data_IF_263633669544
#
_entry.id   IF_263633669544
#
_cell.length_a   1.000
_cell.length_b   1.000
_cell.length_c   1.000
_cell.angle_alpha   90.00
_cell.angle_beta   90.00
_cell.angle_gamma   90.00
#
_symmetry.space_group_name_H-M   'P 1'
#
loop_
_entity.id
_entity.type
_entity.pdbx_description
1 polymer ?
#
# COMPACT_ATOMS: atom_id res chain seq x y z
N UNK A 1 -15.35 24.41 -4.57
CA UNK A 1 -16.38 24.61 -3.27
C UNK A 1 -15.32 24.21 -1.93
N UNK A 2 -14.77 23.13 -1.57
CA UNK A 2 -14.29 22.82 -0.73
C UNK A 2 -13.08 23.01 -0.39
N UNK A 3 -12.00 23.40 -1.42
CA UNK A 3 -10.98 24.22 -1.03
C UNK A 3 -11.22 25.22 -0.46
N UNK A 4 -11.87 26.53 -0.73
CA UNK A 4 -12.14 27.54 -0.08
C UNK A 4 -12.82 27.66 1.19
N UNK A 5 -14.06 26.66 1.43
CA UNK A 5 -13.61 26.67 2.86
C UNK A 5 -12.69 26.30 3.62
N UNK A 6 -11.84 25.41 3.40
CA UNK A 6 -10.70 25.16 4.17
C UNK A 6 -9.97 26.37 4.24
N UNK A 7 -9.29 26.95 3.17
CA UNK A 7 -8.50 28.10 3.45
C UNK A 7 -9.11 29.47 4.41
N UNK A 8 -10.33 29.42 5.03
CA UNK A 8 -11.17 30.53 5.19
C UNK A 8 -11.09 30.45 6.62
N UNK A 9 -11.02 28.80 7.36
CA UNK A 9 -11.33 28.33 8.97
C UNK A 9 -9.91 27.74 9.36
N UNK A 10 -10.13 28.61 11.26
CA UNK A 10 -8.77 28.00 11.75
C UNK A 10 -8.63 26.63 11.78
N UNK A 11 -7.36 26.21 12.02
CA UNK A 11 -7.13 24.75 12.53
C UNK A 11 -7.67 24.59 13.65
N UNK A 12 -8.75 24.17 14.68
CA UNK A 12 -8.63 24.26 15.30
C UNK A 12 -8.28 22.28 16.09
N UNK A 13 -8.10 22.24 17.79
CA UNK A 13 -7.48 21.26 17.75
C UNK A 13 -8.89 20.08 17.52
N UNK A 14 -9.47 20.36 17.84
CA UNK A 14 -10.83 18.84 17.79
C UNK A 14 -10.50 19.25 16.40
N UNK A 15 -10.52 17.71 16.08
CA UNK A 15 -10.36 16.63 14.30
C UNK A 15 -12.10 16.00 14.10
N UNK A 16 -12.31 15.80 13.11
CA UNK A 16 -13.70 14.89 12.75
C UNK A 16 -13.29 14.60 11.73
N UNK A 17 -13.41 13.37 11.13
CA UNK A 17 -13.06 12.51 9.94
C UNK A 17 -14.29 11.53 9.29
N UNK A 18 -14.56 11.75 8.29
CA UNK A 18 -15.24 10.34 7.58
C UNK A 18 -15.34 10.00 6.47
N UNK A 19 -15.79 9.30 5.66
CA UNK A 19 -15.48 9.14 4.13
C UNK A 19 -16.40 9.82 3.62
N UNK A 20 -16.18 10.80 2.73
CA UNK A 20 -17.27 11.21 1.34
C UNK A 20 -17.99 10.78 0.35
N UNK A 21 -18.86 9.97 0.39
CA UNK A 21 -19.76 9.51 0.05
C UNK A 21 -21.26 9.81 0.14
N UNK A 22 -22.23 9.36 0.07
CA UNK A 22 -23.69 9.39 -0.12
C UNK A 22 -24.68 9.55 1.34
N UNK A 23 -23.74 9.11 1.87
CA UNK A 23 -24.20 8.75 3.60
C UNK A 23 -23.14 9.55 4.55
N UNK A 24 -22.42 10.63 3.98
CA UNK A 24 -21.71 11.38 4.57
C UNK A 24 -22.89 12.15 5.49
N UNK A 25 -23.72 12.70 5.21
CA UNK A 25 -24.73 13.75 6.15
C UNK A 25 -25.21 12.94 7.16
N UNK A 26 -25.62 11.49 6.68
CA UNK A 26 -26.88 10.83 7.77
C UNK A 26 -25.39 10.40 9.05
N UNK A 27 -24.50 9.84 8.54
CA UNK A 27 -23.06 9.70 9.37
C UNK A 27 -22.80 10.83 10.22
N UNK A 28 -23.02 12.06 9.69
CA UNK A 28 -22.44 13.17 10.62
C UNK A 28 -23.85 13.57 11.49
N UNK A 29 -25.25 13.49 11.26
CA UNK A 29 -26.21 13.48 12.23
C UNK A 29 -26.53 12.43 12.98
N UNK A 30 -25.91 10.98 12.53
CA UNK A 30 -25.74 10.20 13.78
C UNK A 30 -24.97 10.09 14.82
N UNK A 31 -23.85 10.86 14.57
CA UNK A 31 -22.48 11.00 15.33
C UNK A 31 -23.01 12.22 16.42
N UNK A 32 -23.46 13.34 15.64
CA UNK A 32 -23.81 14.60 16.68
C UNK A 32 -24.85 14.03 17.49
N UNK A 33 -25.86 13.15 17.32
CA UNK A 33 -26.78 12.61 18.29
C UNK A 33 -26.35 11.16 18.81
N UNK A 34 -25.11 11.32 18.85
CA UNK A 34 -24.33 10.23 19.89
C UNK A 34 -24.27 8.74 19.31
N UNK A 35 -25.12 8.58 18.44
CA UNK A 35 -25.50 7.15 18.01
C UNK A 35 -23.92 6.52 18.27
N UNK A 36 -23.95 5.07 18.51
CA UNK A 36 -23.10 4.43 18.68
C UNK A 36 -22.69 3.59 17.06
N UNK A 37 -21.56 3.65 16.50
CA UNK A 37 -21.04 3.39 15.67
C UNK A 37 -21.11 3.82 14.34
N UNK A 38 -21.45 5.26 14.48
CA UNK A 38 -21.01 6.24 13.37
C UNK A 38 -20.20 6.20 12.47
N UNK A 39 -19.86 5.88 11.35
CA UNK A 39 -18.96 5.91 10.99
C UNK A 39 -17.95 7.51 10.69
N UNK A 40 -18.08 7.79 12.11
CA UNK A 40 -17.23 8.88 12.30
C UNK A 40 -15.94 8.99 12.97
N UNK A 41 -14.71 9.26 12.47
CA UNK A 41 -13.56 9.74 13.42
C UNK A 41 -13.86 10.72 14.01
N UNK A 42 -13.68 10.82 15.65
CA UNK A 42 -13.02 12.63 16.34
C UNK A 42 -11.91 12.23 17.11
N UNK A 43 -11.33 13.03 17.25
CA UNK A 43 -10.08 13.20 18.49
C UNK A 43 -9.62 14.53 18.65
N UNK A 44 -8.76 14.80 19.64
CA UNK A 44 -8.04 16.08 19.65
C UNK A 44 -6.43 15.75 18.23
N UNK A 45 -6.46 16.87 17.45
CA UNK A 45 -5.26 17.09 16.93
C UNK A 45 -4.21 17.13 17.72
N UNK A 46 -3.30 16.06 17.44
CA UNK A 46 -1.87 16.14 18.35
C UNK A 46 -0.89 16.45 17.24
N UNK A 47 0.07 16.67 17.68
CA UNK A 47 1.09 17.11 17.06
C UNK A 47 2.03 15.79 17.11
N UNK A 48 2.55 14.78 16.26
CA UNK A 48 2.95 13.71 16.16
C UNK A 48 3.50 13.20 14.72
N UNK A 49 4.20 12.92 15.28
CA UNK A 49 5.14 11.55 14.00
C UNK A 49 4.84 10.93 13.03
N UNK A 50 4.61 10.64 11.39
CA UNK A 50 4.22 10.38 11.05
C UNK A 50 4.69 9.24 10.29
N UNK A 51 4.06 7.67 10.46
CA UNK A 51 4.73 6.55 10.13
C UNK A 51 3.99 6.21 8.55
N UNK A 52 4.63 5.63 7.88
CA UNK A 52 3.97 5.40 6.78
C UNK A 52 4.54 3.90 6.49
N UNK A 53 3.51 2.81 6.55
CA UNK A 53 3.80 1.89 6.37
C UNK A 53 3.26 1.08 4.99
N UNK A 54 4.33 0.25 4.44
CA UNK A 54 4.45 -0.24 3.28
C UNK A 54 3.82 -1.76 3.25
N UNK A 55 3.02 -2.63 2.55
CA UNK A 55 2.62 -3.88 2.56
C UNK A 55 3.43 -4.55 1.99
N UNK A 56 2.83 -5.83 2.29
CA UNK A 56 3.77 -7.30 2.09
C UNK A 56 2.87 -8.20 0.44
N UNK A 57 3.28 -8.79 0.37
CA UNK A 57 2.89 -9.57 -0.69
C UNK A 57 0.77 -10.18 0.20
N UNK A 58 0.47 -10.11 -1.23
CA UNK A 58 -1.26 -10.74 -0.29
C UNK A 58 -2.34 -8.85 -0.16
N UNK A 59 -1.29 -8.17 -0.41
CA UNK A 59 -2.18 -6.90 -0.40
C UNK A 59 -2.40 -5.94 -2.14
N UNK A 60 -2.24 -6.83 -3.26
CA UNK A 60 -2.79 -6.66 -4.56
C UNK A 60 -4.23 -7.04 -4.92
N UNK A 61 -5.10 -6.48 -5.65
CA UNK A 61 -6.52 -6.79 -6.53
C UNK A 61 -5.77 -6.65 -7.55
N UNK A 62 -6.83 -6.82 -8.81
CA UNK A 62 -7.10 -6.51 -10.11
C UNK A 62 -7.48 -5.16 -10.34
N UNK A 63 -7.15 -4.45 -11.55
CA UNK A 63 -7.13 -3.52 -11.32
C UNK A 63 -6.72 -2.48 -10.48
N UNK A 64 -5.88 -2.69 -9.92
CA UNK A 64 -5.13 -1.57 -8.56
C UNK A 64 -4.09 -0.86 -9.58
N UNK A 65 -4.60 0.39 -8.67
CA UNK A 65 -3.97 1.51 -9.07
C UNK A 65 -5.02 2.60 -10.40
N UNK A 66 -6.06 1.56 -11.10
CA UNK A 66 -6.12 1.83 -12.17
C UNK A 66 -7.49 3.51 -11.96
N UNK A 67 -8.17 3.39 -10.91
CA UNK A 67 -8.82 4.58 -10.75
C UNK A 67 -7.68 5.45 -10.55
N UNK A 68 -6.80 5.50 -9.20
CA UNK A 68 -5.95 6.78 -9.16
C UNK A 68 -5.40 7.12 -10.39
N UNK A 69 -4.84 6.76 -11.46
CA UNK A 69 -4.30 7.33 -12.69
C UNK A 69 -5.01 8.08 -13.11
N UNK A 70 -6.47 7.59 -13.03
CA UNK A 70 -7.45 8.52 -13.61
C UNK A 70 -7.56 10.45 -12.54
N UNK A 71 -6.96 10.08 -11.41
CA UNK A 71 -7.46 10.78 -10.16
C UNK A 71 -6.23 11.49 -10.08
N UNK A 72 -5.09 11.29 -10.38
CA UNK A 72 -3.50 12.16 -10.46
C UNK A 72 -2.59 11.58 -10.95
N UNK A 73 -2.56 13.07 -11.60
CA UNK A 73 -1.70 12.99 -12.77
C UNK A 73 0.00 12.36 -12.28
N UNK A 74 0.26 12.80 -10.69
CA UNK A 74 1.65 12.70 -10.19
C UNK A 74 1.55 10.80 -9.89
N UNK A 75 0.55 10.53 -10.01
CA UNK A 75 0.29 8.51 -9.24
C UNK A 75 0.50 8.21 -10.55
N UNK A 76 0.23 8.46 -11.49
CA UNK A 76 -0.02 7.72 -13.21
C UNK A 76 1.63 8.37 -13.79
N UNK A 77 2.01 8.87 -13.47
CA UNK A 77 3.64 9.06 -14.14
C UNK A 77 4.20 8.69 -13.44
N UNK A 78 4.31 8.87 -11.89
CA UNK A 78 5.05 7.67 -10.99
C UNK A 78 5.22 5.92 -11.27
N UNK A 79 4.05 5.78 -11.57
CA UNK A 79 3.32 4.17 -12.03
C UNK A 79 4.03 3.95 -13.04
N UNK A 80 3.70 5.22 -14.31
CA UNK A 80 4.52 4.46 -15.80
C UNK A 80 5.86 4.59 -15.73
N UNK A 81 6.38 5.27 -15.00
CA UNK A 81 8.16 5.26 -14.26
C UNK A 81 8.49 3.68 -14.43
N UNK A 82 7.77 3.33 -13.38
CA UNK A 82 7.67 1.99 -12.62
C UNK A 82 7.88 0.60 -13.51
N UNK A 83 6.92 1.19 -14.30
CA UNK A 83 6.78 -0.03 -15.56
C UNK A 83 7.20 0.08 -16.58
N UNK A 84 8.14 1.11 -16.89
CA UNK A 84 9.33 1.47 -18.02
C UNK A 84 10.65 0.81 -17.80
N UNK A 85 10.78 1.16 -15.85
CA UNK A 85 11.65 0.32 -15.79
C UNK A 85 12.01 -1.01 -15.23
N UNK A 86 10.77 -1.75 -15.73
CA UNK A 86 10.60 -3.25 -15.58
C UNK A 86 10.19 -3.38 -16.93
N UNK A 87 10.25 -2.65 -18.32
CA UNK A 87 9.86 -3.09 -18.94
C UNK A 87 10.05 -4.67 -19.89
N UNK A 88 11.25 -4.72 -20.07
CA UNK A 88 12.26 -5.64 -20.54
C UNK A 88 12.27 -6.65 -20.04
N UNK A 89 11.58 -7.28 -18.40
CA UNK A 89 11.58 -8.15 -17.32
C UNK A 89 10.53 -9.21 -17.57
N UNK A 90 9.01 -8.65 -17.67
CA UNK A 90 7.96 -8.77 -17.86
C UNK A 90 7.46 -9.29 -19.22
N UNK A 91 7.12 -10.50 -19.66
CA UNK A 91 5.61 -10.92 -20.88
C UNK A 91 4.72 -11.49 -20.33
N UNK A 92 3.52 -10.94 -20.16
CA UNK A 92 2.77 -9.78 -20.32
C UNK A 92 3.70 -8.82 -19.41
N UNK A 93 3.76 -7.62 -20.00
CA UNK A 93 3.72 -6.21 -19.08
C UNK A 93 3.06 -6.42 -17.94
N UNK A 94 4.08 -5.84 -16.70
CA UNK A 94 3.21 -5.48 -15.62
C UNK A 94 2.20 -4.29 -15.65
N UNK A 95 2.45 -3.15 -16.60
CA UNK A 95 1.01 -2.63 -17.09
C UNK A 95 -0.37 -3.64 -17.39
N UNK A 96 -0.09 -4.80 -18.29
CA UNK A 96 -0.87 -5.48 -18.74
C UNK A 96 -1.47 -6.46 -17.48
N UNK A 97 -0.51 -7.13 -16.68
CA UNK A 97 -1.18 -7.50 -16.09
C UNK A 97 -1.39 -6.93 -14.53
N UNK A 98 -1.66 -5.67 -14.22
CA UNK A 98 -2.18 -4.79 -13.43
C UNK A 98 -3.88 -4.30 -14.18
N UNK A 99 -3.83 -3.73 -15.10
CA UNK A 99 -5.00 -3.65 -15.71
C UNK A 99 -5.87 -4.48 -16.60
N UNK A 100 -5.37 -5.39 -17.11
CA UNK A 100 -6.48 -5.84 -17.72
C UNK A 100 -7.11 -6.52 -16.46
N UNK A 101 -8.22 -6.59 -16.30
CA UNK A 101 -9.14 -7.46 -15.41
C UNK A 101 -9.49 -8.58 -15.79
N UNK A 102 -9.00 -9.49 -16.45
CA UNK A 102 -9.49 -10.83 -17.16
C UNK A 102 -7.62 -11.45 -16.64
N UNK A 103 -6.75 -10.96 -16.67
CA UNK A 103 -5.64 -11.55 -16.34
C UNK A 103 -5.46 -11.87 -14.60
N UNK A 104 -4.88 -13.16 -14.74
CA UNK A 104 -5.03 -14.14 -13.89
C UNK A 104 -2.84 -14.05 -13.85
N UNK A 105 -2.02 -13.05 -14.25
CA UNK A 105 -0.63 -12.74 -13.87
C UNK A 105 -0.35 -12.37 -12.25
N UNK A 106 -1.78 -11.26 -11.52
CA UNK A 106 -1.12 -10.65 -10.29
C UNK A 106 -1.10 -11.92 -9.47
N UNK A 107 -2.04 -12.90 -9.56
CA UNK A 107 -1.97 -14.15 -8.85
C UNK A 107 -0.17 -14.55 -8.48
N UNK A 108 0.65 -14.60 -9.30
CA UNK A 108 2.25 -14.74 -9.64
C UNK A 108 3.01 -14.60 -8.81
N UNK A 109 3.97 -14.31 -7.98
CA UNK A 109 4.85 -13.82 -7.46
C UNK A 109 5.44 -13.06 -8.41
N UNK A 110 5.46 -13.39 -9.72
CA UNK A 110 6.83 -12.56 -10.62
C UNK A 110 5.92 -11.57 -11.16
N UNK A 111 4.45 -11.42 -10.82
CA UNK A 111 4.13 -9.88 -10.75
C UNK A 111 3.17 -9.51 -9.99
N UNK A 112 2.70 -10.16 -8.86
CA UNK A 112 2.23 -9.54 -7.73
C UNK A 112 3.31 -8.61 -7.17
N UNK A 113 4.39 -8.81 -6.84
CA UNK A 113 5.51 -7.77 -6.17
C UNK A 113 5.60 -6.97 -6.52
N UNK A 114 6.41 -6.60 -8.04
CA UNK A 114 6.40 -5.52 -8.78
C UNK A 114 5.08 -4.44 -8.48
N UNK A 115 3.91 -5.31 -8.91
CA UNK A 115 2.32 -4.47 -9.19
C UNK A 115 2.40 -3.72 -7.53
N UNK A 116 3.10 -4.41 -6.46
CA UNK A 116 2.62 -4.08 -5.41
C UNK A 116 4.11 -2.68 -4.92
N UNK A 117 4.60 -3.25 -5.38
CA UNK A 117 5.86 -2.24 -5.15
C UNK A 117 5.50 -1.08 -6.12
N UNK A 118 5.17 -0.92 -7.28
CA UNK A 118 5.10 0.22 -8.14
C UNK A 118 3.75 0.90 -7.77
N UNK A 119 3.02 0.23 -7.01
CA UNK A 119 1.39 0.97 -6.41
C UNK A 119 1.96 1.61 -5.17
N UNK A 120 2.66 1.59 -4.52
CA UNK A 120 3.25 1.74 -3.27
C UNK A 120 4.08 3.02 -3.65
N UNK A 121 4.78 2.96 -4.53
CA UNK A 121 5.54 4.14 -4.37
C UNK A 121 4.80 5.57 -5.48
N UNK A 122 3.73 5.03 -6.23
CA UNK A 122 3.18 6.14 -6.88
C UNK A 122 2.16 6.30 -5.95
N UNK A 123 1.75 5.84 -5.06
CA UNK A 123 0.79 6.45 -4.16
C UNK A 123 1.64 7.42 -2.58
N UNK A 124 2.45 6.66 -2.34
CA UNK A 124 3.42 7.88 -1.82
C UNK A 124 4.00 9.01 -2.38
N UNK A 125 4.15 9.18 -3.91
CA UNK A 125 4.47 10.35 -4.34
C UNK A 125 3.34 11.27 -4.78
N UNK A 126 1.93 10.86 -4.67
CA UNK A 126 0.56 10.87 -4.93
C UNK A 126 0.48 11.66 -3.41
N UNK A 127 0.87 11.48 -1.91
CA UNK A 127 0.24 11.80 -0.66
C UNK A 127 1.59 13.07 -0.75
N UNK A 128 2.62 12.77 -1.46
CA UNK A 128 3.42 14.07 -0.91
C UNK A 128 3.20 14.96 -2.10
N UNK A 129 2.24 14.71 -3.11
CA UNK A 129 1.94 16.08 -3.62
C UNK A 129 1.05 16.82 -2.79
N UNK A 130 0.12 15.90 -2.22
CA UNK A 130 -1.05 16.73 -1.49
C UNK A 130 -0.26 17.06 -0.07
N UNK A 131 1.09 17.38 0.40
CA UNK A 131 1.53 18.02 1.26
C UNK A 131 2.01 16.80 2.73
N UNK A 132 1.66 15.63 2.69
CA UNK A 132 2.56 14.86 3.26
C UNK A 132 3.68 14.15 3.65
N UNK A 133 4.37 14.15 4.50
CA UNK A 133 5.40 13.67 4.66
C UNK A 133 5.53 12.79 5.65
N UNK A 134 6.25 11.93 5.23
CA UNK A 134 6.81 10.51 6.23
C UNK A 134 7.54 11.14 7.17
N UNK A 135 7.80 11.10 8.56
CA UNK A 135 8.97 10.80 9.42
C UNK A 135 9.76 10.26 9.19
N UNK A 136 9.29 8.81 9.11
CA UNK A 136 9.37 7.12 9.49
C UNK A 136 8.83 6.42 8.31
N UNK A 137 9.25 5.57 7.41
CA UNK A 137 9.02 4.09 6.95
C UNK A 137 9.14 3.07 6.99
N UNK A 138 7.90 2.02 7.48
CA UNK A 138 8.16 0.56 7.27
C UNK A 138 7.75 -0.27 6.23
N UNK A 139 8.62 -1.29 6.04
CA UNK A 139 7.73 -2.05 5.02
C UNK A 139 7.99 -3.59 5.52
N UNK A 140 6.92 -4.05 5.15
CA UNK A 140 6.83 -5.82 5.07
C UNK A 140 7.40 -5.98 4.10
N UNK A 141 8.38 -7.32 3.97
CA UNK A 141 8.97 -8.22 3.23
C UNK A 141 8.92 -6.97 1.54
N UNK A 142 8.31 -7.32 0.65
CA UNK A 142 8.54 -6.89 -0.46
C UNK A 142 8.42 -4.96 -0.16
N UNK A 143 7.25 -4.61 0.87
CA UNK A 143 6.92 -3.26 0.80
C UNK A 143 8.31 -2.96 1.42
N UNK A 144 9.73 -3.39 1.85
CA UNK A 144 10.77 -2.71 2.10
C UNK A 144 11.19 -2.03 0.83
N UNK A 145 10.89 -2.64 -0.45
CA UNK A 145 11.36 -2.07 -1.19
C UNK A 145 10.65 -0.26 -2.04
N UNK A 146 9.49 -0.35 -1.64
CA UNK A 146 8.88 0.76 -1.46
C UNK A 146 9.59 1.90 -0.38
N UNK A 147 9.57 1.30 0.63
CA UNK A 147 10.07 2.10 1.67
C UNK A 147 11.25 2.66 1.39
N UNK A 148 12.27 1.90 1.14
CA UNK A 148 13.53 2.37 0.70
C UNK A 148 14.02 3.37 -0.75
N UNK A 149 12.68 3.33 -1.42
CA UNK A 149 12.78 4.33 -2.26
C UNK A 149 12.43 5.29 -2.01
N UNK A 150 11.04 4.81 -1.25
CA UNK A 150 10.28 6.58 -0.43
C UNK A 150 11.60 7.57 0.34
N UNK A 151 12.35 6.57 0.89
CA UNK A 151 13.53 6.83 1.84
C UNK A 151 14.60 7.75 1.05
N UNK A 152 14.27 7.85 -0.27
CA UNK A 152 15.46 8.02 -0.91
C UNK A 152 16.66 7.16 -1.36
N UNK A 153 16.98 6.09 -0.13
CA UNK A 153 17.73 4.99 -0.41
C UNK A 153 18.42 4.28 -1.83
N UNK A 154 17.03 4.72 -2.64
CA UNK A 154 17.27 3.87 -3.63
C UNK A 154 16.33 4.52 -4.86
N UNK A 155 16.69 4.61 -6.07
CA UNK A 155 15.47 4.78 -6.91
C UNK A 155 14.84 3.96 -7.80
N UNK A 156 13.59 4.68 -8.16
CA UNK A 156 12.74 3.21 -9.31
C UNK A 156 13.12 2.75 -9.99
N UNK A 157 14.03 3.06 -10.81
CA UNK A 157 15.01 2.33 -11.81
C UNK A 157 15.78 1.32 -11.10
N UNK A 158 16.67 1.30 -10.12
CA UNK A 158 17.31 0.16 -9.59
C UNK A 158 16.61 -0.41 -8.91
N UNK A 159 14.99 0.11 -8.48
CA UNK A 159 14.52 -1.24 -7.31
C UNK A 159 13.53 -1.81 -8.12
N UNK A 160 12.91 -1.41 -9.46
CA UNK A 160 12.38 -2.27 -10.03
C UNK A 160 12.29 -3.45 -10.92
N UNK A 161 13.70 -3.29 -11.28
CA UNK A 161 14.32 -4.57 -11.79
C UNK A 161 14.59 -5.55 -10.83
N UNK A 162 15.00 -4.95 -9.72
CA UNK A 162 15.13 -6.28 -8.05
C UNK A 162 14.12 -7.02 -7.72
N UNK A 163 13.10 -6.01 -7.90
CA UNK A 163 11.76 -6.98 -7.30
C UNK A 163 11.50 -7.52 -8.70
N UNK A 164 11.37 -7.21 -9.58
CA UNK A 164 11.14 -8.29 -10.98
C UNK A 164 11.96 -9.68 -10.28
N UNK A 165 13.07 -9.53 -10.57
CA UNK A 165 13.85 -10.60 -10.33
C UNK A 165 13.95 -11.24 -9.30
N UNK A 166 13.36 -10.61 -7.75
CA UNK A 166 12.92 -11.14 -6.80
C UNK A 166 11.90 -11.84 -6.76
N UNK A 167 10.62 -11.55 -7.38
CA UNK A 167 9.15 -12.32 -7.41
C UNK A 167 9.64 -13.63 -8.41
N UNK A 168 9.99 -13.63 -9.77
CA UNK A 168 11.03 -14.85 -10.48
C UNK A 168 11.30 -15.59 -9.64
N UNK A 169 12.19 -15.34 -9.07
CA UNK A 169 13.15 -16.44 -8.33
C UNK A 169 11.74 -16.99 -7.29
N UNK A 170 11.69 -16.48 -6.89
CA UNK A 170 10.38 -16.67 -5.36
C UNK A 170 9.18 -17.58 -6.37
N UNK A 171 8.97 -16.87 -7.25
CA UNK A 171 8.04 -18.17 -8.04
C UNK A 171 8.57 -19.69 -8.29
N UNK A 172 9.80 -19.53 -8.38
CA UNK A 172 10.57 -20.74 -8.51
C UNK A 172 10.50 -21.83 -7.35
N UNK A 173 10.07 -21.15 -6.48
CA UNK A 173 10.57 -21.93 -5.10
C UNK A 173 9.28 -22.75 -5.19
N UNK A 174 9.82 -24.54 -4.37
CA UNK A 174 8.80 -25.85 -4.54
C UNK A 174 7.68 -24.72 -3.44
N UNK A 175 6.72 -25.29 -3.74
CA UNK A 175 4.62 -24.67 -2.98
C UNK A 175 5.51 -24.76 -1.25
N UNK A 176 5.12 -23.99 -0.26
CA UNK A 176 5.31 -23.92 1.19
C UNK A 176 3.75 -22.52 1.36
N UNK A 177 3.62 -22.92 3.10
CA UNK A 177 3.00 -22.00 2.98
C UNK A 177 3.38 -21.65 4.34
N UNK A 178 3.20 -20.73 4.69
CA UNK A 178 3.36 -19.52 6.16
C UNK A 178 2.66 -19.23 6.83
N UNK A 179 2.26 -19.86 8.42
CA UNK A 179 1.12 -19.24 9.23
C UNK A 179 1.87 -18.66 10.31
N UNK A 180 1.30 -16.95 10.13
CA UNK A 180 1.87 -16.68 11.78
C UNK A 180 0.72 -17.31 12.74
N UNK A 181 1.72 -17.59 13.58
CA UNK A 181 1.28 -18.03 14.81
C UNK A 181 1.10 -16.89 16.60
N UNK A 182 0.54 -16.96 17.08
CA UNK A 182 0.65 -15.84 18.17
C UNK A 182 0.97 -16.96 19.55
N UNK A 183 1.60 -17.42 19.59
CA UNK A 183 2.38 -17.82 21.02
C UNK A 183 4.13 -17.84 20.95
N UNK A 184 4.22 -17.96 22.18
CA UNK A 184 5.93 -18.12 22.65
C UNK A 184 6.19 -19.14 21.43
N UNK A 185 7.90 -19.17 21.25
CA UNK A 185 8.62 -19.92 20.38
C UNK A 185 9.05 -21.09 21.38
N UNK A 186 9.08 -21.10 22.47
CA UNK A 186 8.92 -22.64 23.15
C UNK A 186 8.06 -23.32 23.05
N UNK A 187 6.67 -23.12 23.26
CA UNK A 187 5.85 -23.69 22.98
C UNK A 187 5.70 -24.55 21.20
N UNK A 188 6.12 -23.65 20.43
CA UNK A 188 6.21 -24.01 18.95
C UNK A 188 7.27 -24.87 18.83
N UNK A 189 8.43 -24.52 19.07
CA UNK A 189 9.57 -25.52 18.77
C UNK A 189 9.19 -27.27 19.25
N UNK A 190 8.58 -27.81 19.96
CA UNK A 190 7.97 -29.28 19.45
C UNK A 190 7.28 -29.60 18.54
N UNK A 191 6.88 -28.66 17.87
CA UNK A 191 6.09 -29.11 16.73
C UNK A 191 7.09 -28.44 15.26
N UNK A 192 7.31 -27.67 15.71
CA UNK A 192 8.20 -27.65 14.62
C UNK A 192 9.11 -28.40 14.04
N UNK A 193 9.69 -29.31 15.20
CA UNK A 193 10.89 -30.54 14.86
C UNK A 193 9.93 -31.91 14.67
N UNK A 194 8.49 -31.83 15.42
CA UNK A 194 7.86 -32.91 15.02
C UNK A 194 7.48 -33.09 13.58
N UNK A 195 6.92 -31.98 12.95
CA UNK A 195 6.57 -31.62 11.41
C UNK A 195 7.59 -31.21 10.80
N UNK A 196 8.92 -31.40 10.92
CA UNK A 196 10.09 -30.53 10.02
C UNK A 196 9.79 -29.20 9.99
N UNK A 197 9.20 -28.29 10.80
CA UNK A 197 9.08 -27.09 10.10
C UNK A 197 10.06 -26.19 10.49
N UNK A 198 10.37 -24.89 9.56
CA UNK A 198 11.42 -23.81 9.69
C UNK A 198 9.87 -22.93 10.54
N UNK A 199 10.67 -22.14 11.75
CA UNK A 199 10.44 -21.11 12.36
C UNK A 199 11.21 -19.92 12.24
#
# INVERSE_FOLDING_TARGET
>A
AFTALRARRLDLPFRLATALNDDTAAALSAWAGEQAGAPVYSGHGVSGRQVWLFTGQGSHWRTMGHAMCQRSKVFADTLERCFSACREMLTPSLRDAMFNPDSAQLEEMTWAQPAIVAFEIAMAAHWRAEGLQPDYAIGHSVGEFAAAVVCGHYTIEQVMPLVCRRGALMQLCANGAMVAVFAQEEALMPLARQFELDL
#
